data_IF_996632951106
#
_entry.id   IF_996632951106
#
_cell.length_a   1.000
_cell.length_b   1.000
_cell.length_c   1.000
_cell.angle_alpha   90.00
_cell.angle_beta   90.00
_cell.angle_gamma   90.00
#
_symmetry.space_group_name_H-M   'P 1'
#
loop_
_entity.id
_entity.type
_entity.pdbx_description
1 polymer ?
#
# COMPACT_ATOMS: atom_id res chain seq x y z
N UNK A 1 11.92 -20.43 -2.78
CA UNK A 1 11.26 -21.43 -1.59
C UNK A 1 10.68 -21.03 -0.17
N UNK A 2 9.46 -19.98 0.09
CA UNK A 2 8.85 -19.95 0.96
C UNK A 2 9.18 -20.58 2.09
N UNK A 3 9.72 -19.88 3.61
CA UNK A 3 10.02 -20.59 4.83
C UNK A 3 8.88 -21.31 4.98
N UNK A 4 8.36 -22.78 5.75
CA UNK A 4 7.74 -23.19 6.48
C UNK A 4 6.63 -22.07 7.40
N UNK A 5 7.42 -21.60 8.09
CA UNK A 5 6.85 -20.70 8.99
C UNK A 5 5.99 -19.53 8.37
N UNK A 6 6.37 -18.91 7.50
CA UNK A 6 5.64 -18.01 6.34
C UNK A 6 4.68 -18.67 6.31
N UNK A 7 4.79 -19.66 5.73
CA UNK A 7 3.68 -20.48 4.93
C UNK A 7 2.21 -20.67 5.81
N UNK A 8 2.93 -21.26 7.54
CA UNK A 8 1.85 -21.28 8.35
C UNK A 8 1.11 -20.17 8.87
N UNK A 9 1.41 -18.66 8.43
CA UNK A 9 1.30 -17.50 8.72
C UNK A 9 0.28 -17.49 7.57
N UNK A 10 0.49 -17.98 6.41
CA UNK A 10 -0.75 -17.06 5.11
C UNK A 10 -1.54 -18.27 5.28
N UNK A 11 -1.37 -19.17 5.67
CA UNK A 11 -2.27 -20.40 5.05
C UNK A 11 -3.40 -20.08 5.73
N UNK A 12 -4.61 -19.67 6.96
CA UNK A 12 -5.61 -19.27 7.05
C UNK A 12 -5.98 -18.20 5.98
N UNK A 13 -5.19 -17.58 5.19
CA UNK A 13 -5.54 -16.46 4.71
C UNK A 13 -5.53 -17.05 2.91
N UNK A 14 -5.42 -18.32 2.48
CA UNK A 14 -5.83 -19.39 1.47
C UNK A 14 -6.75 -20.29 1.87
N UNK A 15 -7.48 -20.78 2.81
CA UNK A 15 -8.80 -21.24 3.02
C UNK A 15 -9.98 -20.84 1.26
N UNK A 16 -9.99 -21.60 0.68
CA UNK A 16 -10.88 -21.02 -0.39
C UNK A 16 -12.51 -20.89 -0.12
N UNK A 17 -12.99 -20.36 0.28
CA UNK A 17 -14.06 -20.26 0.40
C UNK A 17 -15.15 -19.99 -1.05
N UNK A 18 -15.69 -20.80 -1.08
CA UNK A 18 -16.58 -21.26 -1.99
C UNK A 18 -16.80 -20.60 -3.32
N UNK A 19 -17.08 -20.61 -4.54
CA UNK A 19 -17.12 -20.06 -5.53
C UNK A 19 -18.28 -18.73 -5.75
N UNK A 20 -17.14 -17.44 -6.23
CA UNK A 20 -18.63 -16.29 -6.37
C UNK A 20 -17.66 -15.84 -8.01
N UNK A 21 -18.25 -15.49 -8.82
CA UNK A 21 -17.92 -15.24 -10.04
C UNK A 21 -17.11 -13.85 -9.88
N UNK A 22 -16.03 -14.13 -10.96
CA UNK A 22 -14.85 -13.13 -11.46
C UNK A 22 -15.08 -12.08 -12.82
N UNK A 23 -14.71 -11.12 -12.21
CA UNK A 23 -15.03 -9.79 -13.11
C UNK A 23 -13.56 -9.34 -13.35
N UNK A 24 -12.86 -10.06 -14.78
CA UNK A 24 -11.72 -9.52 -15.45
C UNK A 24 -11.73 -8.87 -16.25
N UNK A 25 -12.01 -7.18 -16.04
CA UNK A 25 -11.27 -5.95 -16.66
C UNK A 25 -10.39 -5.08 -16.17
N UNK A 26 -9.20 -5.27 -17.10
CA UNK A 26 -8.25 -4.08 -16.83
C UNK A 26 -7.43 -3.32 -15.69
N UNK A 27 -6.17 -3.07 -15.81
CA UNK A 27 -5.22 -2.90 -14.81
C UNK A 27 -5.61 -2.42 -13.58
N UNK A 28 -5.69 -3.04 -12.59
CA UNK A 28 -6.35 -2.96 -11.54
C UNK A 28 -5.30 -2.56 -10.13
N UNK A 29 -4.73 -1.18 -10.45
CA UNK A 29 -4.67 -0.19 -9.00
C UNK A 29 -5.03 -0.48 -7.99
N UNK A 30 -6.07 -0.64 -7.71
CA UNK A 30 -7.30 -0.82 -6.63
C UNK A 30 -7.35 -2.11 -6.04
N UNK A 31 -6.91 -3.13 -6.53
CA UNK A 31 -6.95 -4.41 -5.81
C UNK A 31 -7.91 -5.31 -6.03
N UNK A 32 -8.22 -6.53 -5.46
CA UNK A 32 -8.39 -7.30 -5.67
C UNK A 32 -9.18 -7.89 -3.96
N UNK A 33 -11.08 -8.03 -4.11
CA UNK A 33 -11.77 -8.78 -3.00
C UNK A 33 -12.22 -10.32 -3.50
N UNK A 34 -12.09 -10.55 -2.46
CA UNK A 34 -12.45 -12.27 -2.10
C UNK A 34 -13.26 -12.37 -0.76
N UNK A 35 -14.03 -12.43 -0.69
CA UNK A 35 -14.88 -12.32 0.64
C UNK A 35 -14.49 -11.28 1.59
N UNK A 36 -13.68 -11.33 2.96
CA UNK A 36 -13.12 -10.59 3.80
C UNK A 36 -11.83 -10.36 3.36
N UNK A 37 -11.59 -10.99 2.36
CA UNK A 37 -9.63 -10.75 2.14
C UNK A 37 -9.83 -9.69 1.09
N UNK A 38 -8.93 -8.70 0.95
CA UNK A 38 -8.96 -7.49 0.09
C UNK A 38 -7.21 -8.11 -0.49
N UNK A 39 -6.71 -8.05 -1.56
CA UNK A 39 -5.07 -8.25 -1.92
C UNK A 39 -5.47 -7.58 -3.42
N UNK A 40 -4.15 -6.99 -3.47
CA UNK A 40 -3.17 -6.96 -4.75
C UNK A 40 -1.86 -7.89 -4.65
N UNK A 41 -2.11 -8.55 -6.43
CA UNK A 41 -1.44 -9.39 -6.29
C UNK A 41 0.00 -8.69 -7.06
N UNK A 42 0.92 -9.08 -7.02
CA UNK A 42 2.36 -9.34 -7.40
C UNK A 42 2.58 -7.63 -8.14
N UNK A 43 3.08 -6.81 -7.76
CA UNK A 43 3.33 -5.60 -8.15
C UNK A 43 5.03 -5.16 -8.44
N UNK A 44 5.49 -4.73 -9.37
CA UNK A 44 7.08 -4.38 -9.47
C UNK A 44 7.81 -3.10 -8.73
N UNK A 45 8.44 -3.01 -8.14
CA UNK A 45 9.31 -2.28 -8.42
C UNK A 45 11.11 -2.09 -8.62
N UNK A 46 11.72 -1.70 -8.59
CA UNK A 46 13.08 -1.61 -8.80
C UNK A 46 14.29 -2.53 -8.59
N UNK A 47 13.76 -3.57 -7.40
CA UNK A 47 14.31 -4.65 -7.04
C UNK A 47 13.60 -5.97 -7.13
N UNK A 48 12.53 -6.33 -7.28
CA UNK A 48 11.50 -7.27 -7.47
C UNK A 48 10.17 -7.15 -7.32
N UNK A 49 9.21 -8.23 -6.95
CA UNK A 49 7.96 -8.10 -6.62
C UNK A 49 7.42 -8.29 -5.34
N UNK A 50 6.39 -7.27 -5.25
CA UNK A 50 5.79 -7.41 -3.75
C UNK A 50 4.00 -7.52 -4.41
N UNK A 51 3.32 -8.52 -2.73
CA UNK A 51 2.02 -8.43 -2.52
C UNK A 51 1.74 -7.68 -1.39
N UNK A 52 0.58 -7.57 -1.45
CA UNK A 52 -0.32 -6.66 0.24
C UNK A 52 -1.94 -7.81 -0.21
N UNK A 53 -1.87 -7.67 1.50
CA UNK A 53 -3.30 -8.50 1.54
C UNK A 53 -4.19 -7.59 2.97
N UNK A 54 -4.84 -7.54 3.02
CA UNK A 54 -5.71 -7.15 4.32
C UNK A 54 -6.61 -8.05 4.23
N UNK A 55 -7.33 -8.87 5.66
CA UNK A 55 -8.47 -9.66 5.70
C UNK A 55 -9.39 -8.93 6.67
N UNK A 56 -10.49 -9.18 6.70
CA UNK A 56 -11.42 -8.33 7.66
C UNK A 56 -11.09 -9.16 8.87
N UNK A 57 -10.95 -9.10 10.07
CA UNK A 57 -11.20 -9.92 10.81
C UNK A 57 -12.94 -9.40 12.01
N UNK A 58 -13.21 -8.34 11.80
CA UNK A 58 -13.76 -7.29 12.29
C UNK A 58 -15.29 -7.28 11.17
N UNK A 59 -16.11 -6.80 12.60
CA UNK A 59 -17.71 -6.36 11.40
C UNK A 59 -17.31 -5.07 10.56
N UNK A 60 -16.82 -4.27 11.13
CA UNK A 60 -16.30 -3.15 10.57
C UNK A 60 -14.27 -3.49 10.02
N UNK A 61 -13.84 -2.66 8.46
CA UNK A 61 -12.35 -2.75 8.43
C UNK A 61 -11.98 -2.07 8.50
N UNK A 62 -11.94 -1.57 10.05
CA UNK A 62 -10.98 -0.52 10.66
C UNK A 62 -9.55 -0.54 9.80
N UNK A 63 -8.90 -1.50 9.80
CA UNK A 63 -7.37 -1.23 9.11
C UNK A 63 -7.83 -0.77 7.23
N UNK A 64 -6.34 -0.19 6.95
CA UNK A 64 -5.70 0.74 6.04
C UNK A 64 -4.52 0.20 5.77
N UNK A 65 -4.69 -0.19 4.19
CA UNK A 65 -3.09 -0.23 3.95
C UNK A 65 -3.29 0.63 2.28
N UNK A 66 -1.45 0.77 2.12
CA UNK A 66 -1.32 1.56 1.07
C UNK A 66 0.18 1.24 0.21
N UNK A 67 0.42 0.92 -0.95
CA UNK A 67 1.60 0.02 -1.31
C UNK A 67 1.83 1.53 -2.76
N UNK A 68 2.39 1.84 -2.95
CA UNK A 68 3.13 2.50 -3.50
C UNK A 68 4.98 2.54 -4.22
N UNK A 69 4.82 2.63 -5.30
CA UNK A 69 5.72 2.53 -5.95
C UNK A 69 6.27 3.31 -7.40
N UNK A 70 7.82 3.50 -7.14
CA UNK A 70 8.02 5.05 -7.68
C UNK A 70 8.50 6.27 -7.38
N UNK A 71 8.50 7.29 -8.14
CA UNK A 71 9.40 8.53 -7.25
C UNK A 71 8.56 8.67 -6.11
N UNK A 72 9.28 8.70 -5.27
CA UNK A 72 9.05 9.48 -3.70
C UNK A 72 8.95 10.87 -3.48
N UNK A 73 8.88 11.72 -4.45
CA UNK A 73 8.85 13.18 -4.53
C UNK A 73 8.08 13.30 -5.76
N UNK A 74 7.83 15.14 -5.83
CA UNK A 74 7.15 15.31 -7.04
C UNK A 74 8.30 15.93 -8.36
N UNK A 75 9.27 16.47 -8.12
CA UNK A 75 10.16 16.41 -8.76
C UNK A 75 10.74 15.50 -10.22
N UNK A 76 10.97 16.03 -10.91
CA UNK A 76 12.05 15.11 -12.21
C UNK A 76 13.30 14.75 -11.70
N UNK A 77 13.65 13.10 -11.08
CA UNK A 77 14.81 13.37 -10.70
C UNK A 77 14.14 12.85 -9.19
N UNK A 78 13.77 13.09 -9.01
CA UNK A 78 13.07 12.35 -7.25
C UNK A 78 13.98 10.66 -7.03
N UNK A 79 13.99 10.59 -5.81
CA UNK A 79 14.38 9.31 -5.71
C UNK A 79 13.70 7.92 -5.79
N UNK A 80 13.63 7.37 -6.70
CA UNK A 80 12.47 5.76 -6.66
C UNK A 80 12.61 5.14 -5.67
N UNK A 81 11.70 4.71 -4.95
CA UNK A 81 11.63 3.91 -4.13
C UNK A 81 9.63 3.19 -3.85
N UNK A 82 9.76 2.36 -2.83
CA UNK A 82 8.20 2.01 -2.72
C UNK A 82 7.84 1.98 -1.09
N UNK A 83 6.95 2.76 -1.09
CA UNK A 83 6.42 3.50 0.39
C UNK A 83 4.92 2.02 0.53
N UNK A 84 5.28 1.71 1.81
CA UNK A 84 4.60 0.74 2.54
C UNK A 84 3.36 0.87 3.74
N UNK A 85 2.65 1.56 3.43
CA UNK A 85 1.58 1.61 4.69
C UNK A 85 0.78 0.89 5.26
N UNK A 86 0.67 0.53 6.69
CA UNK A 86 0.00 -0.62 7.30
C UNK A 86 -0.81 0.21 8.60
N UNK A 87 -1.82 0.77 8.56
CA UNK A 87 -2.62 1.22 9.17
C UNK A 87 -3.98 0.73 10.67
N UNK A 88 -3.47 0.09 11.56
CA UNK A 88 -4.42 -0.61 12.62
C UNK A 88 -5.71 0.66 12.54
N UNK A 89 -6.82 0.53 12.34
CA UNK A 89 -7.52 1.05 12.80
C UNK A 89 -8.65 1.10 14.12
N UNK A 90 -9.03 1.99 14.73
CA UNK A 90 -9.89 1.20 16.31
C UNK A 90 -10.61 2.89 16.49
N UNK A 91 -11.61 2.09 16.67
CA UNK A 91 -12.96 3.43 16.85
C UNK A 91 -13.86 3.70 15.59
N UNK A 92 -13.73 3.21 14.76
CA UNK A 92 -13.89 3.75 13.70
C UNK A 92 -12.96 3.81 12.67
N UNK A 93 -12.78 3.54 11.20
CA UNK A 93 -12.32 3.67 10.17
C UNK A 93 -11.71 4.68 9.97
N UNK A 94 -12.30 6.21 10.15
CA UNK A 94 -11.73 6.93 9.74
C UNK A 94 -10.31 7.63 9.90
N UNK A 95 -10.00 7.27 11.21
CA UNK A 95 -8.24 7.90 11.32
C UNK A 95 -7.20 7.12 10.32
N UNK A 96 -7.67 5.67 10.37
CA UNK A 96 -6.35 5.05 9.01
C UNK A 96 -7.11 5.31 7.74
N UNK A 97 -8.34 5.62 7.32
CA UNK A 97 -8.68 6.20 6.39
C UNK A 97 -8.11 7.24 5.79
N UNK A 98 -8.07 8.55 6.76
CA UNK A 98 -7.51 9.16 6.85
C UNK A 98 -5.77 9.42 6.33
N UNK A 99 -5.61 8.79 6.84
CA UNK A 99 -3.36 8.48 6.72
C UNK A 99 -3.44 8.02 5.71
N UNK A 100 -4.20 6.63 5.10
CA UNK A 100 -3.98 6.24 3.70
C UNK A 100 -4.01 6.97 2.95
N UNK A 101 -5.07 7.97 2.81
CA UNK A 101 -5.74 9.16 1.31
C UNK A 101 -4.38 10.14 1.49
N UNK A 102 -3.59 10.35 2.97
CA UNK A 102 -2.85 11.45 2.91
C UNK A 102 -1.38 11.09 2.74
N UNK A 103 -1.29 10.51 3.73
CA UNK A 103 -0.11 10.65 4.14
C UNK A 103 1.50 10.42 3.38
N UNK A 104 0.94 9.49 2.33
CA UNK A 104 2.19 9.30 0.86
C UNK A 104 1.84 10.96 0.06
N UNK A 105 1.39 11.33 0.17
CA UNK A 105 0.99 12.22 -0.96
C UNK A 105 2.07 13.77 0.21
N UNK A 106 1.74 13.72 1.21
CA UNK A 106 2.17 14.55 2.25
C UNK A 106 4.47 14.07 1.89
N UNK A 107 4.39 12.86 2.48
CA UNK A 107 6.14 12.36 1.67
C UNK A 107 6.42 13.12 0.55
N UNK A 108 5.58 12.92 -0.89
CA UNK A 108 5.66 13.74 -1.66
C UNK A 108 6.46 15.13 -1.69
N UNK A 109 5.39 16.02 -1.41
CA UNK A 109 5.83 17.16 -0.80
C UNK A 109 6.96 17.39 0.05
N UNK A 110 6.79 16.47 0.83
CA UNK A 110 8.40 16.83 1.69
C UNK A 110 9.36 17.11 0.84
N UNK A 111 9.81 16.38 -0.32
CA UNK A 111 11.01 16.60 -1.05
C UNK A 111 10.99 17.77 -1.99
N UNK A 112 9.90 18.62 -2.07
CA UNK A 112 9.92 19.60 -2.91
C UNK A 112 10.62 20.55 -2.14
N UNK A 113 10.10 20.85 -0.53
CA UNK A 113 10.53 21.95 0.27
C UNK A 113 12.12 21.54 0.73
N UNK A 114 12.56 20.57 0.90
CA UNK A 114 14.15 20.51 0.41
C UNK A 114 14.77 21.09 -0.54
N UNK A 115 14.28 20.91 -0.93
CA UNK A 115 15.01 21.66 -2.53
C UNK A 115 14.73 23.17 -2.77
N UNK A 116 13.24 23.48 -2.44
CA UNK A 116 12.92 25.17 -2.32
C UNK A 116 13.99 25.61 -1.33
N UNK A 117 14.30 24.98 0.43
CA UNK A 117 15.00 25.86 1.11
C UNK A 117 16.21 25.34 0.67
N UNK A 118 16.92 24.18 0.06
CA UNK A 118 18.58 24.51 -0.24
C UNK A 118 18.87 25.39 -1.76
N UNK A 119 17.60 25.70 -2.59
CA UNK A 119 17.86 26.94 -3.82
C UNK A 119 17.79 28.23 -2.83
N UNK A 120 17.22 28.51 -2.17
CA UNK A 120 17.23 30.13 -1.36
C UNK A 120 18.17 29.89 0.01
N UNK A 121 19.41 28.83 0.12
CA UNK A 121 20.69 29.02 0.76
C UNK A 121 21.39 29.31 -0.06
N UNK A 122 21.29 28.92 -1.18
CA UNK A 122 22.58 28.98 -2.55
C UNK A 122 22.75 30.13 -2.82
N UNK A 123 22.09 31.05 -2.96
CA UNK A 123 21.88 32.78 -3.34
C UNK A 123 21.65 33.49 -2.28
N UNK A 124 22.97 33.24 -1.06
CA UNK A 124 23.73 34.19 0.02
C UNK A 124 24.95 33.74 0.08
#
# INVERSE_FOLDING_TARGET
MVSATIRRIVSPCWRPSDAGEVSSRSGDSSGRVNGLLWYKDSGRHSNGEYSMSVIQANKLLEDQSQLESGPLGLIEGSPQGTFVGIYDGHGGPEASRFINDRLFKNVKTLDVKEDENGLNDRDK
#
